data_IF_935799679465
#
_entry.id   IF_935799679465
#
_cell.length_a   1.000
_cell.length_b   1.000
_cell.length_c   1.000
_cell.angle_alpha   90.00
_cell.angle_beta   90.00
_cell.angle_gamma   90.00
#
_symmetry.space_group_name_H-M   'P 1'
#
loop_
_entity.id
_entity.type
_entity.pdbx_description
1 polymer ?
#
# COMPACT_ATOMS: atom_id res chain seq x y z
N UNK A 1 -30.51 16.74 0.86
CA UNK A 1 -30.39 15.94 1.55
C UNK A 1 -30.42 14.37 1.23
N UNK A 2 -30.73 14.10 0.11
CA UNK A 2 -31.06 12.68 -0.56
C UNK A 2 -29.75 12.22 -0.97
N UNK A 3 -29.24 12.74 -1.25
CA UNK A 3 -27.43 12.33 -1.99
C UNK A 3 -26.95 11.02 -1.38
N UNK A 4 -27.02 10.81 -0.28
CA UNK A 4 -26.05 10.55 0.63
C UNK A 4 -26.81 9.02 1.77
N UNK A 5 -28.16 9.17 1.71
CA UNK A 5 -28.80 7.83 2.47
C UNK A 5 -28.46 7.10 2.25
N UNK A 6 -28.53 6.62 0.88
CA UNK A 6 -28.14 5.15 0.67
C UNK A 6 -26.63 4.69 1.78
N UNK A 7 -25.61 5.66 1.29
CA UNK A 7 -24.36 5.15 2.20
C UNK A 7 -24.36 5.02 3.39
N UNK A 8 -25.14 5.75 4.19
CA UNK A 8 -25.90 5.80 5.56
C UNK A 8 -25.67 4.03 5.82
N UNK A 9 -27.03 3.54 5.13
CA UNK A 9 -27.69 2.69 5.42
C UNK A 9 -26.60 1.87 5.28
N UNK A 10 -25.45 1.70 4.13
CA UNK A 10 -24.69 0.67 4.29
C UNK A 10 -23.33 0.83 4.79
N UNK A 11 -23.17 1.85 5.69
CA UNK A 11 -22.01 1.92 6.64
C UNK A 11 -22.71 1.56 7.59
N UNK A 12 -23.87 1.61 8.03
CA UNK A 12 -24.37 0.68 9.14
C UNK A 12 -24.31 -0.54 8.95
N UNK A 13 -25.49 -1.17 7.91
CA UNK A 13 -25.62 -2.20 7.45
C UNK A 13 -24.06 -3.48 7.34
N UNK A 14 -22.97 -2.69 6.84
CA UNK A 14 -21.67 -3.65 6.68
C UNK A 14 -20.83 -3.71 7.59
N UNK A 15 -20.04 -4.29 8.47
CA UNK A 15 -19.22 -3.79 9.09
C UNK A 15 -17.82 -3.63 8.09
N UNK A 16 -17.90 -3.15 7.20
CA UNK A 16 -16.57 -2.90 6.54
C UNK A 16 -16.83 -1.29 6.24
N UNK A 17 -15.30 -0.85 6.85
CA UNK A 17 -15.16 0.07 7.29
C UNK A 17 -13.77 0.77 5.97
N UNK A 18 -13.50 2.22 5.80
CA UNK A 18 -12.31 2.69 4.77
C UNK A 18 -11.56 3.16 5.88
N UNK A 19 -11.80 2.87 7.33
CA UNK A 19 -10.37 3.24 8.11
C UNK A 19 -9.01 2.71 7.86
N UNK A 20 -9.18 1.39 7.57
CA UNK A 20 -7.59 0.89 7.06
C UNK A 20 -7.03 1.11 5.80
N UNK A 21 -7.91 1.64 4.89
CA UNK A 21 -7.40 1.97 3.57
C UNK A 21 -7.05 3.44 3.88
N UNK A 22 -7.51 4.24 4.45
CA UNK A 22 -6.84 5.33 4.79
C UNK A 22 -5.48 5.50 5.66
N UNK A 23 -5.76 4.53 6.79
CA UNK A 23 -4.67 4.27 7.27
C UNK A 23 -3.19 4.00 6.71
N UNK A 24 -4.11 2.95 5.64
CA UNK A 24 -2.64 2.42 4.81
C UNK A 24 -2.06 3.97 3.85
N UNK A 25 -3.12 5.00 3.24
CA UNK A 25 -3.17 5.72 2.54
C UNK A 25 -1.80 6.57 2.92
N UNK A 26 -2.34 7.28 4.41
CA UNK A 26 -1.89 8.45 5.30
C UNK A 26 -0.62 7.87 5.67
N UNK A 27 -0.02 6.51 5.85
CA UNK A 27 1.69 6.09 5.61
C UNK A 27 1.89 6.28 4.97
N UNK A 28 1.31 5.55 3.32
CA UNK A 28 1.98 6.11 2.26
C UNK A 28 2.33 7.28 2.29
N UNK A 29 1.45 8.21 2.26
CA UNK A 29 2.01 9.86 2.39
C UNK A 29 3.40 10.27 3.23
N UNK A 30 3.03 10.25 4.24
CA UNK A 30 3.95 10.24 5.27
C UNK A 30 5.40 9.63 4.71
N UNK A 31 5.50 8.27 4.29
CA UNK A 31 6.64 7.69 4.21
C UNK A 31 7.26 8.97 2.47
N UNK A 32 5.72 8.99 1.73
CA UNK A 32 6.55 9.59 0.51
C UNK A 32 7.06 11.21 0.87
N UNK A 33 6.78 12.21 1.73
CA UNK A 33 7.31 13.11 2.18
C UNK A 33 8.61 12.87 2.65
N UNK A 34 9.37 11.76 3.36
CA UNK A 34 10.19 12.02 4.21
C UNK A 34 11.11 11.29 2.35
N UNK A 35 10.55 11.16 1.21
CA UNK A 35 11.33 9.84 0.34
C UNK A 35 12.66 10.99 -0.53
N UNK A 36 12.26 11.94 -0.31
CA UNK A 36 13.12 12.92 -1.00
C UNK A 36 14.69 12.17 -1.08
N UNK A 37 15.11 11.36 -0.63
CA UNK A 37 16.40 10.61 -0.44
C UNK A 37 16.38 9.38 -1.28
N UNK A 38 15.17 9.16 -2.00
CA UNK A 38 15.30 7.68 -2.63
C UNK A 38 15.47 7.89 -4.05
N UNK A 39 16.32 7.61 -4.38
CA UNK A 39 17.09 7.86 -5.98
C UNK A 39 16.10 6.52 -7.15
N UNK A 40 15.55 5.69 -6.57
CA UNK A 40 14.58 4.82 -7.27
C UNK A 40 13.32 4.57 -6.51
N UNK A 41 12.36 4.76 -7.47
CA UNK A 41 10.88 3.89 -7.33
C UNK A 41 10.85 2.89 -6.56
N UNK A 42 11.62 2.24 -7.02
CA UNK A 42 11.51 0.83 -6.81
C UNK A 42 12.13 0.99 -4.68
N UNK A 43 13.04 1.36 -4.46
CA UNK A 43 13.42 1.62 -2.99
C UNK A 43 12.19 2.21 -2.72
N UNK A 44 11.74 3.41 -2.95
CA UNK A 44 10.30 3.58 -2.37
C UNK A 44 9.15 2.40 -1.78
N UNK A 45 9.27 1.29 -3.17
CA UNK A 45 7.74 0.57 -3.23
C UNK A 45 7.92 -0.33 -1.73
N UNK A 46 9.54 -0.71 -1.87
CA UNK A 46 10.34 -1.47 -0.44
C UNK A 46 10.22 -1.14 0.61
N UNK A 47 10.64 0.17 0.93
CA UNK A 47 10.03 0.64 1.73
C UNK A 47 8.58 0.35 2.61
N UNK A 48 7.79 0.95 1.31
CA UNK A 48 6.48 0.86 2.02
C UNK A 48 5.90 -0.47 2.63
N UNK A 49 6.31 -1.57 1.69
CA UNK A 49 6.08 -3.13 1.78
C UNK A 49 6.63 -3.72 3.08
N UNK A 50 8.04 -3.24 3.20
CA UNK A 50 8.52 -3.53 4.22
C UNK A 50 7.82 -3.28 5.67
N UNK A 51 7.34 -1.56 5.73
CA UNK A 51 6.49 -0.69 6.69
C UNK A 51 5.10 -1.75 6.85
N UNK A 52 4.59 -2.22 5.70
CA UNK A 52 3.40 -2.81 6.23
C UNK A 52 3.51 -4.60 6.55
N UNK A 53 4.63 -5.15 6.96
CA UNK A 53 5.34 -6.41 7.09
C UNK A 53 4.73 -7.35 5.62
N UNK A 54 4.79 -7.07 4.66
CA UNK A 54 4.79 -7.10 3.13
C UNK A 54 5.83 -7.76 2.65
N UNK A 55 7.17 -7.60 3.16
CA UNK A 55 8.78 -8.23 2.87
C UNK A 55 8.08 -9.29 1.90
N UNK A 56 7.46 -10.43 2.12
CA UNK A 56 7.67 -11.74 1.62
C UNK A 56 6.66 -11.59 -0.13
N UNK A 57 6.05 -10.03 -0.50
CA UNK A 57 5.96 -9.93 -2.06
C UNK A 57 7.22 -9.26 -2.63
N UNK A 58 8.04 -9.04 -1.84
CA UNK A 58 9.51 -8.69 -2.81
C UNK A 58 10.02 -9.56 -3.48
N UNK A 59 9.43 -9.86 -4.74
CA UNK A 59 9.92 -10.67 -5.60
C UNK A 59 11.34 -9.97 -6.45
N UNK A 60 12.64 -10.99 -5.39
CA UNK A 60 14.00 -10.91 -6.03
C UNK A 60 14.08 -11.48 -7.12
N UNK A 61 13.75 -10.96 -8.63
CA UNK A 61 14.07 -10.94 -9.97
C UNK A 61 15.65 -11.12 -9.95
N UNK A 62 16.25 -12.78 -9.62
CA UNK A 62 17.58 -13.40 -9.66
C UNK A 62 18.04 -12.40 -11.17
N UNK A 63 18.97 -11.35 -10.97
CA UNK A 63 19.41 -11.00 -12.07
C UNK A 63 20.37 -12.42 -12.53
N UNK A 64 20.38 -13.27 -13.34
CA UNK A 64 20.88 -13.94 -13.98
C UNK A 64 20.73 -15.60 -13.20
N UNK A 65 19.84 -16.13 -13.49
CA UNK A 65 19.04 -17.74 -13.31
C UNK A 65 18.86 -18.37 -14.85
N UNK A 66 19.67 -18.00 -16.07
CA UNK A 66 19.91 -18.61 -16.76
C UNK A 66 20.39 -20.41 -16.21
N UNK A 67 20.35 -21.09 -15.75
CA UNK A 67 20.38 -22.60 -15.90
C UNK A 67 20.74 -23.14 -17.07
N UNK A 68 21.87 -23.00 -17.82
CA UNK A 68 22.17 -24.25 -18.51
C UNK A 68 22.64 -25.55 -18.37
N UNK A 69 21.66 -25.77 -18.53
CA UNK A 69 21.62 -27.62 -18.46
C UNK A 69 20.56 -28.24 -19.62
#
# INVERSE_FOLDING_TARGET
>A
MKANYEYIINSLKYNYTNGVLEGINNTIKVIKRIAFEYRSFYHFKVRILIVHKLSKLIKHKKPGLNRSA
#
